data_IF_498919958398
#
_entry.id   IF_498919958398
#
_cell.length_a   1.000
_cell.length_b   1.000
_cell.length_c   1.000
_cell.angle_alpha   90.00
_cell.angle_beta   90.00
_cell.angle_gamma   90.00
#
_symmetry.space_group_name_H-M   'P 1'
#
loop_
_entity.id
_entity.type
_entity.pdbx_description
1 polymer ?
#
# COMPACT_ATOMS: atom_id res chain seq x y z
N UNK A 1 -19.60 1.11 15.85
CA UNK A 1 -18.67 0.09 16.16
C UNK A 1 -17.35 1.45 16.58
N UNK A 2 -16.45 0.61 17.65
CA UNK A 2 -15.36 1.60 18.02
C UNK A 2 -14.08 0.74 18.47
N UNK A 3 -12.54 1.09 17.93
CA UNK A 3 -11.84 0.41 17.75
C UNK A 3 -10.85 0.10 19.45
N UNK A 4 -11.02 -1.43 20.21
CA UNK A 4 -10.37 -0.83 21.16
C UNK A 4 -9.00 -0.11 21.59
N UNK A 5 -8.47 -0.13 23.18
CA UNK A 5 -7.59 0.24 23.54
C UNK A 5 -6.27 -0.32 22.86
N UNK A 6 -6.15 -1.57 22.61
CA UNK A 6 -5.11 -2.17 21.94
C UNK A 6 -5.27 -2.37 20.64
N UNK A 7 -6.19 -2.07 20.08
CA UNK A 7 -5.83 -1.76 18.29
C UNK A 7 -5.87 -0.22 18.22
N UNK A 8 -5.77 0.36 19.33
CA UNK A 8 -5.15 2.08 18.55
C UNK A 8 -4.11 1.99 19.87
N UNK A 9 -3.50 0.99 20.25
CA UNK A 9 -2.14 0.95 20.74
C UNK A 9 -1.59 0.32 19.49
N UNK A 10 -1.84 -0.84 18.64
CA UNK A 10 -1.33 -1.41 17.75
C UNK A 10 -1.04 -0.52 16.46
N UNK A 11 -1.81 0.20 16.01
CA UNK A 11 -1.75 1.07 15.25
C UNK A 11 -1.52 2.46 14.96
N UNK A 12 -1.89 3.06 16.07
CA UNK A 12 -1.09 4.90 16.54
C UNK A 12 -0.32 5.45 17.35
N UNK A 13 -0.50 4.32 18.58
CA UNK A 13 0.06 5.70 19.82
C UNK A 13 1.31 4.35 19.94
N UNK A 14 1.50 3.04 19.73
CA UNK A 14 2.81 2.01 20.14
C UNK A 14 3.13 1.58 18.95
N UNK A 15 2.79 2.14 17.80
CA UNK A 15 3.07 1.06 16.25
C UNK A 15 4.13 2.44 15.97
N UNK A 16 6.18 1.89 15.80
CA UNK A 16 7.03 2.26 15.11
C UNK A 16 7.65 1.86 13.60
N UNK A 17 8.43 2.10 13.03
CA UNK A 17 8.71 2.18 12.29
C UNK A 17 10.14 0.86 12.42
N UNK A 18 10.07 -0.21 11.62
CA UNK A 18 10.63 -1.68 12.05
C UNK A 18 11.78 -1.11 10.64
N UNK A 19 12.98 -1.89 10.26
CA UNK A 19 14.16 -1.40 9.53
C UNK A 19 14.92 -3.01 9.83
N UNK A 20 14.84 -4.04 10.31
CA UNK A 20 15.10 -5.39 10.25
C UNK A 20 13.58 -6.19 10.33
N UNK A 21 13.86 -7.44 9.33
CA UNK A 21 12.88 -8.09 9.40
C UNK A 21 13.24 -9.44 9.16
N UNK A 22 11.89 -10.20 9.70
CA UNK A 22 12.09 -11.81 9.94
C UNK A 22 11.96 -12.42 8.49
N UNK A 23 12.92 -13.76 8.71
CA UNK A 23 12.62 -14.34 7.69
C UNK A 23 11.40 -15.39 7.25
N UNK A 24 10.35 -14.64 6.95
CA UNK A 24 9.17 -15.03 7.18
C UNK A 24 8.10 -14.68 5.78
N UNK A 25 7.93 -15.42 4.95
CA UNK A 25 7.26 -15.25 4.38
C UNK A 25 5.86 -14.45 3.88
N UNK A 26 5.17 -13.44 3.05
CA UNK A 26 3.99 -12.92 3.06
C UNK A 26 3.39 -13.21 2.18
N UNK A 27 1.95 -14.10 2.03
CA UNK A 27 1.15 -14.72 1.12
C UNK A 27 0.58 -13.85 0.34
N UNK A 28 0.06 -14.30 -0.74
CA UNK A 28 -1.02 -13.70 -1.42
C UNK A 28 -2.39 -12.91 -1.19
N UNK A 29 -2.59 -14.01 0.43
CA UNK A 29 -3.98 -13.66 0.56
C UNK A 29 -3.58 -12.96 1.52
N UNK A 30 -2.88 -12.97 2.33
CA UNK A 30 -2.19 -11.58 3.24
C UNK A 30 -2.62 -10.25 2.57
N UNK A 31 -1.92 -10.43 1.79
CA UNK A 31 -1.49 -9.18 0.83
C UNK A 31 -3.10 -8.70 -0.25
N UNK A 32 -3.88 -9.29 -0.23
CA UNK A 32 -5.22 -9.39 -0.73
C UNK A 32 -6.03 -9.00 0.39
N UNK A 33 -5.70 -9.37 1.75
CA UNK A 33 -6.46 -8.64 2.51
C UNK A 33 -6.27 -7.94 3.38
N UNK A 34 -5.04 -7.57 3.06
CA UNK A 34 -4.26 -5.86 3.23
C UNK A 34 -5.02 -5.15 2.38
N UNK A 35 -5.32 -5.43 0.98
CA UNK A 35 -5.81 -4.40 0.51
C UNK A 35 -6.88 -4.53 0.39
N UNK A 36 -8.38 -5.60 0.78
CA UNK A 36 -9.15 -5.28 1.23
C UNK A 36 -10.05 -4.32 2.39
N UNK A 37 -8.82 -4.01 3.35
CA UNK A 37 -8.89 -3.42 4.52
C UNK A 37 -8.78 -2.11 3.60
N UNK A 38 -7.31 -1.71 3.17
CA UNK A 38 -7.03 -0.67 2.91
C UNK A 38 -7.72 0.02 2.17
N UNK A 39 -8.46 -0.45 0.97
CA UNK A 39 -9.13 0.02 -0.04
C UNK A 39 -10.68 1.00 -0.05
N UNK A 40 -10.65 1.13 1.44
CA UNK A 40 -12.11 1.76 1.71
C UNK A 40 -11.90 3.35 2.41
N UNK A 41 -10.19 3.48 2.99
CA UNK A 41 -9.78 4.83 2.90
C UNK A 41 -10.73 5.71 2.21
N UNK A 42 -10.76 6.73 3.00
CA UNK A 42 -11.60 8.13 2.56
C UNK A 42 -10.52 8.81 1.13
N UNK A 43 -11.38 8.92 0.56
CA UNK A 43 -10.49 9.59 -0.46
C UNK A 43 -11.58 10.71 -1.85
N UNK A 44 -10.87 11.27 -1.89
CA UNK A 44 -11.78 12.39 -2.63
C UNK A 44 -12.39 12.02 -3.77
N UNK A 45 -13.72 12.48 -3.99
CA UNK A 45 -14.81 11.88 -4.86
C UNK A 45 -14.49 10.52 -5.25
N UNK A 46 -14.35 9.45 -3.89
CA UNK A 46 -14.08 7.75 -4.59
C UNK A 46 -13.52 7.64 -5.67
N UNK A 47 -12.55 8.62 -6.01
CA UNK A 47 -11.66 8.46 -7.19
C UNK A 47 -11.07 7.28 -7.29
N UNK A 48 -10.33 6.77 -6.05
CA UNK A 48 -9.82 5.61 -5.96
C UNK A 48 -8.42 5.97 -7.06
N UNK A 49 -7.73 6.60 -7.02
CA UNK A 49 -5.97 6.65 -8.10
C UNK A 49 -5.09 5.67 -7.52
N UNK A 50 -4.93 5.09 -6.24
CA UNK A 50 -4.16 4.48 -5.86
C UNK A 50 -3.64 2.94 -6.29
N UNK A 51 -2.39 2.78 -6.70
CA UNK A 51 -2.30 1.64 -7.39
C UNK A 51 -1.05 1.38 -6.64
N UNK A 52 -1.01 -0.28 -6.55
CA UNK A 52 -0.14 -0.65 -5.53
C UNK A 52 0.76 -1.96 -6.29
N UNK A 53 1.85 -2.14 -6.27
CA UNK A 53 2.74 -2.99 -6.47
C UNK A 53 3.91 -3.66 -5.50
N UNK A 54 3.17 -4.71 -5.22
CA UNK A 54 4.41 -6.05 -4.61
C UNK A 54 5.31 -6.57 -4.74
N UNK A 55 6.24 -5.78 -4.64
CA UNK A 55 7.72 -6.26 -4.92
C UNK A 55 8.26 -7.73 -4.14
N UNK A 56 8.42 -8.88 -4.23
CA UNK A 56 8.89 -9.98 -3.91
C UNK A 56 10.12 -10.90 -4.21
N UNK A 57 9.92 -11.18 -5.69
CA UNK A 57 11.29 -11.92 -5.83
C UNK A 57 12.80 -10.79 -6.04
N UNK A 58 13.24 -11.79 -5.92
CA UNK A 58 15.33 -11.15 -6.32
C UNK A 58 14.96 -10.20 -7.43
N UNK A 59 14.58 -10.86 -8.27
CA UNK A 59 14.76 -9.93 -9.77
C UNK A 59 14.41 -8.80 -10.05
N UNK A 60 12.91 -9.34 -9.30
CA UNK A 60 11.98 -7.86 -9.29
C UNK A 60 12.37 -6.43 -8.38
N UNK A 61 13.05 -6.83 -7.17
CA UNK A 61 13.85 -6.25 -6.17
C UNK A 61 15.23 -5.81 -6.81
N UNK A 62 15.59 -5.93 -7.50
CA UNK A 62 17.27 -5.78 -8.15
C UNK A 62 16.58 -4.60 -9.51
N UNK A 63 15.45 -4.78 -9.72
CA UNK A 63 15.24 -4.11 -10.70
C UNK A 63 14.53 -2.68 -9.92
N UNK A 64 14.25 -2.45 -8.52
CA UNK A 64 13.48 -1.64 -7.63
C UNK A 64 14.95 -1.08 -7.10
N UNK A 65 16.32 -1.37 -6.86
CA UNK A 65 17.54 -1.14 -6.34
C UNK A 65 18.01 0.41 -7.00
N UNK A 66 18.43 0.32 -8.06
CA UNK A 66 18.74 1.87 -8.93
C UNK A 66 17.74 3.11 -8.23
N UNK A 67 16.49 2.80 -7.87
CA UNK A 67 15.22 3.97 -7.45
C UNK A 67 15.69 3.41 -5.65
N UNK A 68 16.57 3.36 -5.57
CA UNK A 68 16.64 3.43 -3.81
C UNK A 68 17.87 4.33 -3.11
N UNK A 69 17.65 4.86 -2.38
CA UNK A 69 18.68 6.19 -1.92
C UNK A 69 19.22 4.83 -0.72
N UNK A 70 20.70 5.11 -0.97
CA UNK A 70 22.04 3.93 -0.56
C UNK A 70 21.58 3.71 1.26
N UNK A 71 20.76 4.44 1.86
CA UNK A 71 20.67 4.29 3.53
C UNK A 71 19.24 3.43 3.26
N UNK A 72 18.48 3.04 1.96
CA UNK A 72 17.35 2.34 2.22
C UNK A 72 17.64 1.00 1.25
N UNK A 73 18.87 0.91 0.81
CA UNK A 73 19.12 -0.77 -0.03
C UNK A 73 19.06 -1.94 0.83
N UNK A 74 19.73 -1.84 1.89
CA UNK A 74 19.52 -3.02 2.55
C UNK A 74 18.37 -3.95 3.27
N UNK A 75 17.61 -2.83 3.85
CA UNK A 75 16.69 -3.11 4.88
C UNK A 75 15.15 -3.22 3.26
N UNK A 76 15.43 -2.72 2.17
CA UNK A 76 14.71 -3.00 1.39
C UNK A 76 14.90 -4.29 0.32
N UNK A 77 15.58 -4.54 -0.15
CA UNK A 77 16.35 -5.66 -0.46
C UNK A 77 16.02 -6.98 0.60
N UNK A 78 16.17 -6.83 1.79
CA UNK A 78 15.68 -7.69 3.04
C UNK A 78 14.51 -8.08 3.21
N UNK A 79 13.30 -6.86 3.05
CA UNK A 79 12.16 -7.08 3.21
C UNK A 79 11.34 -7.95 2.71
N UNK A 80 10.45 -9.03 3.24
CA UNK A 80 9.67 -10.05 2.80
C UNK A 80 9.04 -9.51 1.53
N UNK A 81 8.56 -8.51 1.61
CA UNK A 81 7.71 -7.79 0.38
C UNK A 81 7.97 -6.06 0.34
N UNK A 82 7.92 -5.37 -0.96
CA UNK A 82 8.29 -4.08 -0.55
C UNK A 82 6.71 -3.27 -1.66
N UNK A 83 6.01 -3.29 -0.78
CA UNK A 83 5.11 -2.35 -1.45
C UNK A 83 5.43 -0.95 -1.84
N UNK A 84 5.09 -0.48 -3.27
CA UNK A 84 5.62 0.82 -4.09
C UNK A 84 4.14 1.14 -4.57
N UNK A 85 3.63 2.31 -3.31
CA UNK A 85 2.24 2.80 -3.92
C UNK A 85 2.96 4.57 -5.14
N UNK A 86 1.97 4.01 -5.87
CA UNK A 86 2.17 5.00 -7.39
C UNK A 86 0.51 5.57 -6.90
N UNK A 87 0.22 6.27 -8.08
CA UNK A 87 -1.25 6.46 -8.04
C UNK A 87 -1.74 6.86 -9.93
N UNK A 88 -2.98 6.73 -9.98
CA UNK A 88 -3.24 6.79 -11.60
C UNK A 88 -3.36 8.48 -11.98
N UNK A 89 -3.02 9.04 -12.56
CA UNK A 89 -3.25 10.73 -12.55
C UNK A 89 -4.47 10.70 -13.73
N UNK A 90 -4.63 9.47 -14.20
CA UNK A 90 -6.16 9.18 -15.33
C UNK A 90 -7.02 8.77 -14.62
N UNK A 91 -7.31 8.95 -13.32
CA UNK A 91 -8.18 8.07 -12.48
C UNK A 91 -9.52 8.82 -12.97
N UNK A 92 -10.02 9.91 -13.35
CA UNK A 92 -10.71 10.73 -13.61
C UNK A 92 -11.38 9.95 -14.85
N UNK A 93 -11.11 9.25 -15.85
CA UNK A 93 -11.31 8.36 -16.82
C UNK A 93 -12.70 7.08 -15.92
N UNK A 94 -11.97 6.91 -14.94
CA UNK A 94 -13.44 6.24 -14.11
C UNK A 94 -14.57 6.62 -13.22
N UNK A 95 -14.74 7.81 -13.62
CA UNK A 95 -15.38 9.09 -12.67
C UNK A 95 -16.88 8.61 -13.19
N UNK A 96 -16.94 8.31 -14.50
CA UNK A 96 -18.74 8.27 -14.75
C UNK A 96 -19.20 6.25 -13.71
N UNK A 97 -18.27 5.62 -13.49
CA UNK A 97 -18.10 4.54 -12.67
C UNK A 97 -18.48 4.31 -11.11
N UNK A 98 -17.36 5.24 -10.85
CA UNK A 98 -16.58 5.91 -9.41
C UNK A 98 -18.00 6.79 -8.72
N UNK A 99 -17.91 7.37 -9.36
CA UNK A 99 -19.75 8.41 -9.40
C UNK A 99 -20.81 8.53 -9.99
N UNK A 100 -21.51 7.53 -10.24
CA UNK A 100 -22.66 7.45 -11.03
C UNK A 100 -23.25 8.59 -10.42
N UNK A 101 -23.62 8.83 -9.40
CA UNK A 101 -24.87 10.65 -9.00
C UNK A 101 -24.12 11.48 -9.32
N UNK A 102 -22.57 12.10 -9.65
CA UNK A 102 -22.29 13.49 -10.35
C UNK A 102 -21.24 12.89 -11.47
N UNK A 103 -21.54 12.35 -12.33
CA UNK A 103 -20.57 11.84 -13.91
C UNK A 103 -19.81 13.41 -14.37
N UNK A 104 -20.34 14.57 -14.51
CA UNK A 104 -19.78 15.92 -14.75
C UNK A 104 -18.63 16.22 -14.05
N UNK A 105 -18.41 16.11 -12.63
CA UNK A 105 -17.16 16.02 -11.89
C UNK A 105 -15.98 15.48 -12.46
N UNK A 106 -15.10 15.78 -13.24
CA UNK A 106 -13.93 14.92 -13.32
C UNK A 106 -12.76 15.91 -13.86
#
# INVERSE_FOLDING_TARGET
MTIGDHGLDQIFRQARTHHVWRDTPVSDMQLRELYELMKWGPISANSTPARILFVRSREAKERLRPALLPANVDQTMAAPVTAIIGYDTRFFEFTPKLMPQNPLIA
#
